data_IF_144777017062
#
_entry.id   IF_144777017062
#
_cell.length_a   1.000
_cell.length_b   1.000
_cell.length_c   1.000
_cell.angle_alpha   90.00
_cell.angle_beta   90.00
_cell.angle_gamma   90.00
#
_symmetry.space_group_name_H-M   'P 1'
#
loop_
_entity.id
_entity.type
_entity.pdbx_description
1 polymer ?
#
# COMPACT_ATOMS: atom_id res chain seq x y z
N UNK A 1 -20.58 -8.15 16.83
CA UNK A 1 -20.00 -9.10 17.93
C UNK A 1 -18.95 -7.13 18.13
N UNK A 2 -18.91 -6.66 19.75
CA UNK A 2 -18.43 -6.02 20.04
C UNK A 2 -17.11 -6.04 20.38
N UNK A 3 -15.74 -5.57 18.98
CA UNK A 3 -14.83 -5.97 19.21
C UNK A 3 -14.10 -5.14 20.32
N UNK A 4 -13.44 -5.46 21.38
CA UNK A 4 -12.75 -4.49 22.34
C UNK A 4 -11.38 -3.92 21.66
N UNK A 5 -11.34 -2.89 21.69
CA UNK A 5 -9.72 -2.81 20.34
C UNK A 5 -9.03 -2.43 21.76
N UNK A 6 -8.07 -3.30 21.57
CA UNK A 6 -6.37 -3.15 22.10
C UNK A 6 -6.44 -1.95 22.42
N UNK A 7 -6.23 -1.10 23.46
CA UNK A 7 -5.94 0.31 23.71
C UNK A 7 -4.59 0.87 23.54
N UNK A 8 -3.66 -0.23 23.34
CA UNK A 8 -2.20 -0.04 23.39
C UNK A 8 -2.12 -0.59 21.87
N UNK A 9 -1.56 0.46 20.82
CA UNK A 9 -0.42 0.32 19.30
C UNK A 9 0.84 -0.14 19.54
N UNK A 10 1.04 -1.58 19.32
CA UNK A 10 2.51 -1.87 19.67
C UNK A 10 3.28 -2.46 18.68
N UNK A 11 4.17 -2.26 17.87
CA UNK A 11 5.45 -2.46 16.72
C UNK A 11 4.95 -3.86 16.04
N UNK A 12 4.54 -4.81 17.42
CA UNK A 12 4.64 -5.98 16.44
C UNK A 12 3.02 -6.12 15.47
N UNK A 13 2.22 -5.48 16.37
CA UNK A 13 0.77 -5.16 15.73
C UNK A 13 1.00 -4.22 14.76
N UNK A 14 1.59 -3.14 14.72
CA UNK A 14 1.81 -2.19 13.62
C UNK A 14 3.00 -3.17 12.35
N UNK A 15 3.45 -4.42 12.77
CA UNK A 15 4.08 -4.77 11.71
C UNK A 15 3.17 -6.10 10.65
N UNK A 16 2.31 -6.44 12.05
CA UNK A 16 1.21 -7.30 11.12
C UNK A 16 0.55 -6.81 10.29
N UNK A 17 -0.13 -5.37 10.52
CA UNK A 17 -0.64 -4.53 9.50
C UNK A 17 -0.09 -4.10 8.31
N UNK A 18 1.23 -4.09 8.49
CA UNK A 18 1.97 -3.55 7.56
C UNK A 18 1.98 -4.83 6.25
N UNK A 19 2.33 -5.78 6.90
CA UNK A 19 2.26 -6.92 6.05
C UNK A 19 1.23 -7.72 5.19
N UNK A 20 0.03 -7.09 6.20
CA UNK A 20 -1.04 -7.68 5.30
C UNK A 20 -1.67 -6.62 4.56
N UNK A 21 -1.15 -5.27 4.39
CA UNK A 21 -1.49 -4.21 3.65
C UNK A 21 -0.40 -4.42 2.03
N UNK A 22 0.71 -4.91 2.27
CA UNK A 22 1.74 -5.82 1.80
C UNK A 22 1.23 -6.66 0.50
N UNK A 23 0.54 -7.53 1.40
CA UNK A 23 0.29 -9.12 0.65
C UNK A 23 -1.48 -8.25 -0.04
N UNK A 24 -1.75 -7.54 0.12
CA UNK A 24 -2.93 -7.06 -0.80
C UNK A 24 -2.74 -6.15 -1.90
N UNK A 25 -1.74 -5.33 -1.51
CA UNK A 25 -0.86 -4.48 -2.73
C UNK A 25 -0.31 -5.12 -3.40
N UNK A 26 0.61 -6.53 -3.23
CA UNK A 26 0.97 -7.57 -4.03
C UNK A 26 2.44 -7.27 -4.70
N UNK A 27 2.75 -7.72 -6.07
CA UNK A 27 3.79 -7.14 -6.66
C UNK A 27 3.78 -6.44 -7.40
N UNK A 28 5.24 -5.55 -7.40
CA UNK A 28 5.24 -4.12 -8.78
C UNK A 28 4.99 -4.77 -10.00
N UNK A 29 4.24 -3.59 -10.73
CA UNK A 29 3.86 -4.45 -12.31
C UNK A 29 4.73 -2.92 -13.29
N UNK A 30 5.21 -2.09 -12.55
CA UNK A 30 5.70 -0.78 -13.48
C UNK A 30 7.40 -1.11 -12.81
N UNK A 31 8.08 -0.61 -13.86
CA UNK A 31 9.32 -0.05 -13.08
C UNK A 31 9.45 1.19 -12.14
N UNK A 32 8.34 1.98 -11.95
CA UNK A 32 8.11 3.23 -11.06
C UNK A 32 7.59 2.70 -9.74
N UNK A 33 6.89 1.24 -9.78
CA UNK A 33 6.40 0.57 -8.74
C UNK A 33 7.31 0.13 -7.96
N UNK A 34 8.64 -1.11 -8.84
CA UNK A 34 9.87 -1.45 -8.86
C UNK A 34 10.88 -0.88 -7.75
N UNK A 35 10.73 0.40 -8.05
CA UNK A 35 12.12 1.57 -7.60
C UNK A 35 11.25 2.29 -6.42
N UNK A 36 9.48 2.18 -5.96
CA UNK A 36 9.32 2.38 -4.71
C UNK A 36 9.31 0.98 -3.96
N UNK A 37 9.03 0.01 -4.57
CA UNK A 37 9.19 -1.37 -3.50
C UNK A 37 10.52 -1.85 -3.16
N UNK A 38 11.59 -1.72 -4.02
CA UNK A 38 12.73 -1.77 -3.66
C UNK A 38 13.13 -0.19 -2.50
N UNK A 39 13.39 0.72 -3.03
CA UNK A 39 13.08 1.81 -1.72
C UNK A 39 12.57 1.18 -0.53
N UNK A 40 11.42 1.04 -0.53
CA UNK A 40 10.98 0.29 0.82
C UNK A 40 11.49 -0.76 1.62
N UNK A 41 12.18 -1.60 0.74
CA UNK A 41 12.65 -3.19 1.31
C UNK A 41 14.24 -2.27 1.80
N UNK A 42 14.72 -1.07 1.47
CA UNK A 42 16.01 -1.24 1.41
C UNK A 42 15.74 0.10 2.89
N UNK A 43 14.29 0.48 3.50
CA UNK A 43 14.34 0.89 4.33
C UNK A 43 14.75 3.00 4.23
N UNK A 44 14.47 3.23 2.53
CA UNK A 44 14.68 4.73 2.15
C UNK A 44 13.19 5.28 1.98
N UNK A 45 12.42 4.89 3.22
CA UNK A 45 11.28 5.28 3.41
C UNK A 45 11.22 7.20 2.64
N UNK A 46 12.02 8.28 2.37
CA UNK A 46 12.12 9.26 1.65
C UNK A 46 12.30 9.25 0.79
N UNK A 47 13.10 8.73 -0.05
CA UNK A 47 12.90 8.04 -1.24
C UNK A 47 11.06 7.50 -1.76
N UNK A 48 10.92 6.81 -0.93
CA UNK A 48 9.41 6.25 -1.15
C UNK A 48 8.60 7.41 -1.00
N UNK A 49 8.51 7.82 -0.07
CA UNK A 49 7.53 9.66 -0.10
C UNK A 49 7.38 10.41 -0.81
N UNK A 50 8.87 10.85 -1.35
CA UNK A 50 9.32 11.64 -2.56
C UNK A 50 8.44 10.93 -4.07
N UNK A 51 9.13 9.43 -3.99
CA UNK A 51 8.12 9.00 -5.24
C UNK A 51 6.34 9.02 -5.10
N UNK A 52 5.89 8.80 -3.59
CA UNK A 52 4.24 8.84 -3.96
C UNK A 52 3.98 10.69 -4.03
N UNK A 53 5.22 11.79 -3.54
CA UNK A 53 4.61 12.88 -4.01
C UNK A 53 4.33 13.33 -5.11
N UNK A 54 5.34 13.09 -6.20
CA UNK A 54 5.81 13.36 -7.08
C UNK A 54 4.59 12.10 -8.29
N UNK A 55 4.27 11.52 -8.12
CA UNK A 55 3.06 10.23 -8.82
C UNK A 55 1.67 10.41 -8.11
N UNK A 56 0.98 11.89 -7.81
CA UNK A 56 -0.47 11.85 -6.85
C UNK A 56 -1.32 10.48 -7.29
N UNK A 57 -1.28 9.63 -8.48
CA UNK A 57 -1.77 9.35 -9.34
C UNK A 57 -1.92 7.85 -8.81
N UNK A 58 -0.61 7.17 -8.57
CA UNK A 58 -0.29 5.88 -8.53
C UNK A 58 -0.58 5.40 -7.15
N UNK A 59 -1.88 4.78 -7.41
CA UNK A 59 -1.98 4.33 -5.79
C UNK A 59 -1.11 3.31 -5.01
N UNK A 60 -0.40 2.38 -6.01
CA UNK A 60 0.39 1.44 -5.39
C UNK A 60 2.00 2.06 -4.25
N UNK A 61 2.41 3.34 -5.22
CA UNK A 61 3.56 4.52 -4.68
C UNK A 61 2.92 5.11 -3.51
N UNK A 62 1.45 5.32 -3.40
CA UNK A 62 1.10 6.01 -2.54
C UNK A 62 0.87 5.11 -0.91
N UNK A 63 0.42 3.77 -1.45
CA UNK A 63 0.42 2.87 -0.64
C UNK A 63 1.56 2.58 0.71
N UNK A 64 2.84 2.50 -0.45
CA UNK A 64 3.77 2.40 0.38
C UNK A 64 4.55 4.06 0.92
N UNK A 65 4.07 4.89 0.17
CA UNK A 65 4.34 6.07 1.09
C UNK A 65 4.34 6.66 1.96
N UNK A 66 2.71 6.08 2.61
CA UNK A 66 2.01 5.74 3.88
C UNK A 66 2.57 4.77 4.77
N UNK A 67 2.64 3.86 4.22
CA UNK A 67 4.01 2.48 5.29
C UNK A 67 5.27 2.90 5.24
N UNK A 68 6.01 3.91 4.93
CA UNK A 68 7.22 4.27 5.39
C UNK A 68 7.02 5.53 6.27
N UNK A 69 6.02 5.52 6.59
CA UNK A 69 5.79 6.59 8.33
C UNK A 69 4.97 5.44 9.61
N UNK A 70 4.52 4.63 8.87
CA UNK A 70 3.45 4.12 10.22
C UNK A 70 4.55 3.15 11.20
N UNK A 71 6.33 2.79 10.60
CA UNK A 71 7.41 2.10 11.68
C UNK A 71 7.39 3.12 12.87
N UNK A 72 7.17 4.11 12.42
CA UNK A 72 7.50 5.11 13.52
C UNK A 72 7.08 5.37 15.00
N UNK A 73 5.43 4.41 14.89
CA UNK A 73 4.84 4.55 16.40
C UNK A 73 4.25 6.29 16.34
N UNK A 74 3.66 6.81 15.43
CA UNK A 74 3.08 8.20 16.03
C UNK A 74 1.45 8.23 16.33
N UNK A 75 1.15 9.22 17.03
CA UNK A 75 -0.76 9.51 16.92
C UNK A 75 -1.41 8.76 16.22
N UNK A 76 -0.97 9.49 14.35
CA UNK A 76 -1.33 9.51 13.24
C UNK A 76 -1.66 7.96 12.56
N UNK A 77 -0.24 6.39 13.09
CA UNK A 77 -0.07 5.44 12.91
C UNK A 77 -1.61 4.80 12.52
N UNK A 78 -2.94 5.10 13.15
CA UNK A 78 -3.88 4.74 12.68
C UNK A 78 -4.22 4.78 11.45
N UNK A 79 -4.29 6.15 11.43
CA UNK A 79 -4.63 7.09 10.08
C UNK A 79 -3.72 6.55 8.54
N UNK A 80 -2.59 6.75 9.17
CA UNK A 80 -1.54 5.96 7.71
C UNK A 80 -1.95 4.77 7.56
N UNK A 81 -1.58 3.60 8.41
CA UNK A 81 -2.31 2.03 8.12
C UNK A 81 -3.79 2.20 7.52
N UNK A 82 -5.05 3.04 7.80
CA UNK A 82 -5.87 3.14 6.92
C UNK A 82 -5.92 3.90 5.18
N UNK A 83 -5.19 5.07 5.44
CA UNK A 83 -4.85 5.92 4.12
C UNK A 83 -3.73 4.52 3.22
N UNK A 84 -2.70 3.98 4.26
CA UNK A 84 -2.02 3.02 3.14
C UNK A 84 -2.94 2.03 2.17
N UNK A 85 -4.09 1.11 3.09
CA UNK A 85 -4.30 -0.16 2.77
C UNK A 85 -5.86 0.06 2.24
N UNK A 86 -6.63 1.77 1.99
CA UNK A 86 -6.95 2.21 0.95
C UNK A 86 -6.49 2.54 -0.42
N UNK A 87 -5.39 2.65 -0.37
CA UNK A 87 -4.26 2.87 -1.55
C UNK A 87 -4.09 1.58 -1.94
N UNK A 88 -3.58 0.57 -1.34
CA UNK A 88 -3.21 -0.42 -1.71
C UNK A 88 -4.96 -1.68 -2.51
N UNK A 89 -5.55 -1.38 -1.76
CA UNK A 89 -7.25 -1.69 -2.28
C UNK A 89 -7.34 -1.14 -3.62
N UNK A 90 -7.21 0.21 -3.70
CA UNK A 90 -7.26 1.10 -5.24
C UNK A 90 -6.38 0.31 -6.21
N UNK A 91 -5.35 -0.09 -5.84
CA UNK A 91 -4.37 -0.42 -6.70
C UNK A 91 -4.88 -1.90 -7.58
N UNK A 92 -5.03 -2.92 -6.35
CA UNK A 92 -5.67 -4.04 -6.26
C UNK A 92 -7.02 -3.60 -7.44
N UNK A 93 -8.09 -3.22 -7.23
CA UNK A 93 -9.36 -3.31 -7.73
C UNK A 93 -8.63 -2.76 -9.52
N UNK A 94 -8.08 -1.46 -9.66
CA UNK A 94 -7.68 -0.83 -10.94
C UNK A 94 -7.38 -2.08 -11.85
N UNK A 95 -6.07 -2.51 -11.05
CA UNK A 95 -5.38 -3.67 -11.59
C UNK A 95 -6.43 -5.39 -12.26
N UNK A 96 -7.38 -5.65 -11.46
CA UNK A 96 -8.63 -6.68 -11.73
C UNK A 96 -9.40 -6.17 -12.82
N UNK A 97 -10.23 -4.81 -12.63
CA UNK A 97 -10.83 -4.54 -13.60
C UNK A 97 -10.34 -4.38 -15.04
N UNK A 98 -8.88 -3.88 -14.60
CA UNK A 98 -8.13 -4.00 -16.51
C UNK A 98 -7.62 -5.22 -17.26
N UNK A 99 -7.24 -6.53 -15.99
CA UNK A 99 -7.34 -7.81 -16.56
C UNK A 99 -8.82 -8.57 -16.90
N UNK A 100 -9.69 -8.25 -16.33
CA UNK A 100 -10.96 -8.67 -16.58
C UNK A 100 -11.47 -7.69 -17.77
N UNK A 101 -11.23 -6.67 -18.35
CA UNK A 101 -11.62 -5.65 -19.47
C UNK A 101 -10.65 -6.54 -20.59
N UNK A 102 -9.31 -6.73 -20.63
CA UNK A 102 -8.76 -7.60 -21.38
C UNK A 102 -9.05 -9.23 -21.69
N UNK A 103 -9.69 -9.53 -20.94
CA UNK A 103 -10.15 -11.10 -20.86
C UNK A 103 -11.67 -11.15 -21.52
N UNK A 104 -12.42 -10.46 -21.32
CA UNK A 104 -13.75 -10.08 -22.08
C UNK A 104 -13.41 -9.54 -23.42
N UNK A 105 -12.41 -8.49 -23.67
CA UNK A 105 -12.10 -7.92 -24.72
C UNK A 105 -11.87 -9.19 -25.90
N UNK A 106 -10.51 -10.26 -25.29
CA UNK A 106 -10.35 -11.30 -26.36
C UNK A 106 -11.48 -12.43 -26.22
N UNK A 107 -12.04 -12.45 -25.09
CA UNK A 107 -13.49 -13.20 -25.57
C UNK A 107 -14.46 -12.96 -26.53
N UNK A 108 -14.65 -11.94 -26.74
CA UNK A 108 -15.69 -11.07 -27.26
C UNK A 108 -15.38 -10.79 -29.09
N UNK A 109 -13.76 -10.30 -28.90
CA UNK A 109 -13.88 -10.10 -30.23
C UNK A 109 -12.43 -11.18 -31.14
#
# INVERSE_FOLDING_TARGET
MTATLPTELTKERVQQAINAILGTLGEPETDLHQKAFTAFQSGDYQAVKRLASTHLSDSYCRSLGYLGSALKLTPNTDTILAESARAAADFTRDRVLERLGDAIGEALN
#
